data_IF_771788294293
#
_entry.id   IF_771788294293
#
_cell.length_a   1.000
_cell.length_b   1.000
_cell.length_c   1.000
_cell.angle_alpha   90.00
_cell.angle_beta   90.00
_cell.angle_gamma   90.00
#
_symmetry.space_group_name_H-M   'P 1'
#
loop_
_entity.id
_entity.type
_entity.pdbx_description
1 polymer ?
#
# COMPACT_ATOMS: atom_id res chain seq x y z
N UNK A 1 6.58 23.14 -19.98
CA UNK A 1 6.42 24.00 -18.97
C UNK A 1 4.99 23.82 -19.04
N UNK A 2 3.94 23.36 -19.63
CA UNK A 2 2.58 23.80 -18.99
C UNK A 2 2.39 22.39 -18.09
N UNK A 3 3.06 21.18 -18.10
CA UNK A 3 2.42 20.21 -16.62
C UNK A 3 3.34 20.99 -15.11
N UNK A 4 4.05 21.40 -15.76
CA UNK A 4 4.73 22.23 -14.56
C UNK A 4 4.24 23.26 -13.79
N UNK A 5 3.52 24.02 -14.28
CA UNK A 5 2.07 25.10 -14.50
C UNK A 5 1.53 24.33 -13.82
N UNK A 6 0.53 23.34 -13.99
CA UNK A 6 -0.62 22.31 -13.98
C UNK A 6 -0.30 22.26 -12.04
N UNK A 7 0.97 21.15 -12.32
CA UNK A 7 1.17 20.53 -10.33
C UNK A 7 1.58 21.73 -9.37
N UNK A 8 2.12 23.55 -10.31
CA UNK A 8 2.38 24.33 -9.17
C UNK A 8 0.97 24.90 -9.08
N UNK A 9 0.12 24.93 -9.87
CA UNK A 9 -1.27 25.55 -9.42
C UNK A 9 -2.00 24.35 -8.15
N UNK A 10 -2.25 23.07 -8.87
CA UNK A 10 -2.28 21.85 -7.95
C UNK A 10 -2.16 22.02 -6.49
N UNK A 11 -0.73 22.45 -6.46
CA UNK A 11 0.32 23.09 -5.19
C UNK A 11 -0.51 23.87 -4.43
N UNK A 12 -0.73 24.89 -4.98
CA UNK A 12 -1.17 26.37 -4.42
C UNK A 12 -2.52 26.16 -3.96
N UNK A 13 -3.83 25.35 -4.96
CA UNK A 13 -4.95 25.10 -4.42
C UNK A 13 -5.13 24.32 -3.17
N UNK A 14 -4.09 23.42 -3.00
CA UNK A 14 -4.19 22.48 -2.21
C UNK A 14 -3.22 23.63 -1.31
N UNK A 15 -2.37 23.81 -1.28
CA UNK A 15 -2.37 24.60 0.12
C UNK A 15 -3.09 25.82 0.36
N UNK A 16 -3.79 26.84 -0.46
CA UNK A 16 -4.98 27.57 -0.38
C UNK A 16 -6.00 27.16 0.53
N UNK A 17 -6.19 25.96 0.10
CA UNK A 17 -7.55 25.07 0.89
C UNK A 17 -7.15 24.81 2.77
N UNK A 18 -5.54 24.65 2.91
CA UNK A 18 -5.14 24.44 4.29
C UNK A 18 -5.30 25.62 5.01
N UNK A 19 -5.54 26.64 4.44
CA UNK A 19 -6.16 28.29 5.53
C UNK A 19 -6.86 28.51 6.00
N UNK A 20 -8.20 28.21 5.37
CA UNK A 20 -9.28 28.52 6.39
C UNK A 20 -10.15 27.35 6.13
N UNK A 21 -9.14 25.89 6.50
CA UNK A 21 -10.06 24.93 7.05
C UNK A 21 -9.43 24.54 8.42
N UNK A 22 -9.96 24.13 9.51
CA UNK A 22 -9.35 23.74 10.54
C UNK A 22 -8.88 22.35 10.58
N UNK A 23 -7.74 22.03 9.54
CA UNK A 23 -6.91 20.94 9.08
C UNK A 23 -5.54 20.87 9.78
N UNK A 24 -6.03 19.61 10.34
CA UNK A 24 -4.52 18.98 11.47
C UNK A 24 -3.57 18.38 11.08
N UNK A 25 -2.68 18.57 10.85
CA UNK A 25 -1.81 17.74 9.94
C UNK A 25 -1.25 16.50 11.01
N UNK A 26 -0.66 15.83 10.67
CA UNK A 26 -0.10 14.17 11.70
C UNK A 26 0.81 13.65 10.81
N UNK A 27 1.80 12.32 11.86
CA UNK A 27 2.57 11.69 11.53
C UNK A 27 2.02 10.25 11.87
N UNK A 28 2.35 9.59 10.70
CA UNK A 28 2.00 8.38 10.49
C UNK A 28 3.05 7.57 10.54
N UNK A 29 3.26 5.85 11.53
CA UNK A 29 3.95 5.31 11.17
C UNK A 29 2.96 3.65 11.63
N UNK A 30 4.05 2.69 11.11
CA UNK A 30 2.69 1.53 11.19
C UNK A 30 3.73 0.18 10.58
N UNK A 31 3.22 -0.77 11.11
CA UNK A 31 3.58 -2.55 11.00
C UNK A 31 2.68 -3.00 9.61
N UNK A 32 2.85 -3.58 8.54
CA UNK A 32 2.43 -4.17 7.39
C UNK A 32 2.64 -5.53 7.48
N UNK A 33 1.82 -6.46 7.07
CA UNK A 33 1.76 -7.91 6.50
C UNK A 33 1.00 -7.54 4.98
N UNK A 34 1.94 -7.56 4.34
CA UNK A 34 1.58 -7.61 2.69
C UNK A 34 2.21 -8.85 1.91
N UNK A 35 1.24 -8.93 1.21
CA UNK A 35 0.95 -10.66 0.45
C UNK A 35 0.27 -10.14 -0.92
N UNK A 36 -0.07 -11.11 -1.50
CA UNK A 36 -0.27 -11.14 -3.25
C UNK A 36 -1.57 -12.21 -2.38
N UNK A 37 -2.45 -12.12 -3.34
CA UNK A 37 -3.76 -13.07 -3.68
C UNK A 37 -4.67 -12.98 -4.67
N UNK A 38 -5.08 -14.47 -5.29
CA UNK A 38 -5.37 -14.55 -6.63
C UNK A 38 -5.22 -15.81 -7.21
N UNK A 39 -5.72 -16.15 -8.22
CA UNK A 39 -5.69 -17.47 -9.05
C UNK A 39 -4.40 -17.37 -10.25
N UNK A 40 -3.61 -18.90 -9.92
CA UNK A 40 -3.23 -18.89 -11.46
C UNK A 40 -3.45 -19.80 -12.12
N UNK A 41 -3.95 -19.46 -13.58
CA UNK A 41 -4.49 -20.69 -14.48
C UNK A 41 -3.44 -20.49 -15.87
N UNK A 42 -2.44 -21.65 -15.88
CA UNK A 42 -1.85 -21.79 -16.76
C UNK A 42 -1.31 -23.55 -16.94
N UNK A 43 -1.32 -24.42 -18.51
CA UNK A 43 -0.90 -25.40 -18.94
C UNK A 43 -0.14 -26.18 -18.47
N UNK A 44 1.36 -24.95 -17.76
CA UNK A 44 2.89 -25.37 -18.35
C UNK A 44 3.06 -25.73 -16.76
N UNK A 45 3.92 -26.60 -16.42
CA UNK A 45 4.69 -26.70 -14.94
C UNK A 45 5.38 -25.45 -14.39
N UNK A 46 5.65 -25.22 -13.38
CA UNK A 46 5.64 -23.84 -12.85
C UNK A 46 7.64 -24.35 -13.22
N UNK A 47 8.26 -24.97 -13.44
CA UNK A 47 9.61 -25.18 -13.58
C UNK A 47 9.92 -24.34 -15.19
N UNK A 48 9.37 -23.83 -15.77
CA UNK A 48 9.05 -23.47 -17.04
C UNK A 48 9.11 -22.04 -17.24
N UNK A 49 8.57 -21.49 -16.32
CA UNK A 49 8.37 -19.91 -16.23
C UNK A 49 9.74 -19.51 -15.13
N UNK A 50 10.47 -19.04 -15.66
CA UNK A 50 11.85 -18.33 -15.45
C UNK A 50 11.80 -17.42 -14.66
N UNK A 51 10.25 -16.97 -14.25
CA UNK A 51 10.01 -16.32 -12.66
C UNK A 51 8.49 -16.93 -12.37
N UNK A 52 8.69 -18.07 -12.50
CA UNK A 52 7.21 -18.73 -11.48
C UNK A 52 6.77 -18.01 -10.35
N UNK A 53 6.02 -17.20 -10.24
CA UNK A 53 4.59 -17.10 -9.19
C UNK A 53 4.62 -18.75 -8.90
N UNK A 54 4.85 -19.07 -7.77
CA UNK A 54 4.44 -20.31 -7.23
C UNK A 54 3.24 -20.47 -7.06
N UNK A 55 2.42 -22.06 -7.32
CA UNK A 55 0.91 -21.99 -7.07
C UNK A 55 0.33 -21.06 -5.92
N UNK A 56 -0.19 -20.53 -6.16
CA UNK A 56 -1.13 -19.12 -5.16
C UNK A 56 -1.76 -20.13 -3.56
N UNK A 57 -1.19 -20.99 -3.98
CA UNK A 57 -1.26 -21.74 -2.24
C UNK A 57 0.20 -21.32 -1.34
N UNK A 58 1.01 -21.09 -2.11
CA UNK A 58 2.12 -20.62 -1.57
C UNK A 58 3.30 -19.45 -1.32
N UNK A 59 2.04 -18.50 -1.45
CA UNK A 59 2.46 -17.27 -1.14
C UNK A 59 2.00 -16.64 0.09
N UNK A 60 3.13 -16.52 0.98
CA UNK A 60 3.06 -15.85 2.57
C UNK A 60 3.06 -14.49 2.36
N UNK A 61 2.22 -14.18 3.74
CA UNK A 61 2.18 -12.54 4.21
C UNK A 61 3.85 -12.13 4.92
N UNK A 62 4.49 -10.89 3.72
CA UNK A 62 5.74 -10.64 4.70
C UNK A 62 5.71 -9.46 5.45
N UNK A 63 6.05 -9.42 6.85
CA UNK A 63 5.96 -8.44 7.40
C UNK A 63 7.11 -7.01 6.76
N UNK A 64 6.78 -5.78 7.09
CA UNK A 64 6.87 -4.72 6.70
C UNK A 64 6.32 -3.44 7.75
N UNK A 65 6.74 -2.29 7.02
CA UNK A 65 6.92 -1.21 7.83
C UNK A 65 5.67 0.09 6.74
N UNK A 66 5.49 1.18 7.47
CA UNK A 66 5.39 1.96 6.90
C UNK A 66 5.32 3.56 7.45
N UNK A 67 6.17 4.57 7.13
CA UNK A 67 5.99 5.72 7.91
C UNK A 67 5.54 6.70 6.46
N UNK A 68 4.16 8.01 7.06
CA UNK A 68 3.72 9.18 6.70
C UNK A 68 3.68 9.86 6.91
N UNK A 69 2.84 11.29 5.97
CA UNK A 69 1.69 12.12 6.33
C UNK A 69 0.68 12.18 6.24
N UNK A 70 -0.27 12.65 7.38
CA UNK A 70 -1.72 12.89 6.94
C UNK A 70 -1.98 13.91 7.52
N UNK A 71 -3.19 14.74 6.71
CA UNK A 71 -3.76 16.12 7.17
C UNK A 71 -5.46 15.50 7.40
N UNK A 72 -5.64 15.33 8.45
CA UNK A 72 -7.03 15.31 9.27
C UNK A 72 -7.57 16.95 9.03
N UNK A 73 -8.84 16.38 8.09
CA UNK A 73 -9.44 17.41 7.71
C UNK A 73 -10.96 17.08 7.81
N UNK A 74 -11.33 17.53 9.21
CA UNK A 74 -12.80 17.54 9.82
C UNK A 74 -13.81 18.17 8.56
N UNK A 75 -14.79 17.37 8.03
CA UNK A 75 -15.92 17.92 7.41
C UNK A 75 -16.92 18.51 8.69
N UNK A 76 -17.37 17.79 9.81
CA UNK A 76 -17.89 17.97 10.83
C UNK A 76 -17.98 16.93 12.16
N UNK A 77 -18.79 16.70 13.14
CA UNK A 77 -18.47 16.31 14.24
C UNK A 77 -18.09 14.70 14.06
N UNK A 78 -18.73 14.22 13.06
CA UNK A 78 -18.28 12.91 13.00
C UNK A 78 -17.48 12.02 11.79
N UNK A 79 -17.19 13.51 10.31
CA UNK A 79 -16.89 12.89 9.52
C UNK A 79 -15.51 14.09 8.82
N UNK A 80 -14.48 13.02 8.81
CA UNK A 80 -13.50 13.83 8.20
C UNK A 80 -12.89 13.48 7.34
N UNK A 81 -11.92 13.71 6.25
CA UNK A 81 -11.33 13.58 5.10
C UNK A 81 -9.77 13.63 5.19
N UNK A 82 -9.05 12.24 5.67
CA UNK A 82 -8.02 11.69 5.64
C UNK A 82 -6.90 11.97 4.37
N UNK A 83 -6.65 12.89 3.56
CA UNK A 83 -5.42 12.46 2.25
C UNK A 83 -4.35 12.52 3.40
N UNK A 84 -3.14 11.12 2.59
CA UNK A 84 -1.83 11.54 3.37
C UNK A 84 -0.78 11.02 2.13
N UNK A 85 0.36 10.88 2.67
CA UNK A 85 1.51 10.39 1.93
C UNK A 85 2.50 9.34 2.89
N UNK A 86 2.38 8.21 2.08
CA UNK A 86 3.31 7.52 3.11
C UNK A 86 4.40 6.42 2.27
N UNK A 87 5.40 6.20 2.69
CA UNK A 87 6.41 5.45 2.28
C UNK A 87 5.83 3.69 2.73
N UNK A 88 5.70 3.16 2.07
CA UNK A 88 5.23 1.66 2.52
C UNK A 88 5.99 0.02 1.73
N UNK A 89 6.20 -0.54 2.57
CA UNK A 89 7.31 -1.13 2.55
C UNK A 89 6.28 -2.59 2.46
N UNK A 90 5.84 -3.06 1.25
CA UNK A 90 5.11 -4.40 1.35
C UNK A 90 5.61 -5.62 0.38
N UNK A 91 5.44 -6.69 0.37
CA UNK A 91 5.93 -7.74 -0.36
C UNK A 91 5.16 -8.85 0.40
N UNK A 92 5.78 -10.04 -0.39
CA UNK A 92 5.35 -11.25 -0.52
C UNK A 92 6.99 -12.02 0.28
N UNK A 93 6.31 -13.75 0.43
CA UNK A 93 7.09 -14.71 0.29
C UNK A 93 6.60 -16.09 -0.19
N UNK A 94 6.86 -16.52 -1.65
CA UNK A 94 6.61 -17.54 -2.40
C UNK A 94 7.72 -19.05 -1.38
N UNK A 95 7.14 -20.04 -1.45
CA UNK A 95 7.76 -21.25 -0.93
C UNK A 95 7.27 -22.08 -2.26
N UNK A 96 8.62 -22.93 -2.85
CA UNK A 96 8.41 -23.77 -3.67
C UNK A 96 9.12 -24.61 -3.22
N UNK A 97 8.13 -25.56 -3.25
CA UNK A 97 8.68 -27.66 -3.19
C UNK A 97 8.71 -27.93 -4.46
N UNK A 98 9.67 -28.09 -5.24
CA UNK A 98 10.02 -29.03 -6.76
C UNK A 98 11.28 -29.01 -5.86
N UNK A 99 11.92 -30.52 -5.69
CA UNK A 99 13.32 -30.89 -5.56
C UNK A 99 14.02 -29.80 -4.04
N UNK A 100 13.34 -29.32 -3.11
CA UNK A 100 13.73 -29.17 -1.71
C UNK A 100 13.64 -27.83 -1.91
N UNK A 101 13.35 -27.36 0.16
CA UNK A 101 12.70 -26.28 0.10
C UNK A 101 13.32 -24.66 -0.56
N UNK A 102 12.84 -24.60 -1.53
CA UNK A 102 13.13 -22.98 -2.19
C UNK A 102 12.75 -21.86 -1.45
N UNK A 103 12.97 -20.85 -1.08
CA UNK A 103 11.51 -19.67 -0.44
C UNK A 103 12.34 -18.47 -1.22
N UNK A 104 11.65 -17.64 -1.93
CA UNK A 104 12.21 -16.50 -2.37
C UNK A 104 11.14 -15.12 -1.75
N UNK A 105 11.63 -14.22 -0.98
CA UNK A 105 10.99 -13.51 -0.38
C UNK A 105 11.37 -12.20 -1.13
N UNK A 106 10.68 -11.04 -1.08
CA UNK A 106 10.41 -9.80 -2.13
C UNK A 106 9.87 -8.97 -1.48
N UNK A 107 10.63 -7.66 -1.25
CA UNK A 107 10.35 -6.39 -0.76
C UNK A 107 10.41 -5.59 -1.59
N UNK A 108 9.25 -4.77 -1.54
CA UNK A 108 8.71 -3.42 -2.49
C UNK A 108 8.50 -2.64 -1.47
N UNK A 109 9.21 -1.15 -2.29
CA UNK A 109 8.61 0.03 -2.01
C UNK A 109 7.90 1.29 -2.83
N UNK A 110 7.07 1.37 -1.95
CA UNK A 110 5.61 1.78 -2.92
C UNK A 110 5.71 3.53 -1.95
N UNK A 111 6.07 4.84 -2.78
CA UNK A 111 5.05 5.77 -2.26
C UNK A 111 3.67 5.87 -2.50
N UNK A 112 2.81 5.84 -1.46
CA UNK A 112 1.20 5.79 -1.70
C UNK A 112 0.68 7.28 -0.90
N UNK A 113 -0.58 7.60 -1.73
CA UNK A 113 -1.14 8.80 -1.23
C UNK A 113 -2.86 8.49 -1.40
N UNK A 114 -2.97 7.69 0.18
CA UNK A 114 -4.06 7.27 0.24
C UNK A 114 -5.49 8.79 0.28
N UNK A 115 -6.66 7.92 0.11
CA UNK A 115 -7.48 9.34 0.45
C UNK A 115 -8.94 8.60 1.43
N UNK A 116 -8.70 8.82 2.82
CA UNK A 116 -9.76 8.35 3.87
C UNK A 116 -11.24 9.08 3.93
N UNK A 117 -12.69 8.77 3.68
CA UNK A 117 -13.72 9.14 4.68
C UNK A 117 -13.25 8.51 6.00
N UNK A 118 -13.09 8.87 7.03
CA UNK A 118 -13.04 8.41 8.53
C UNK A 118 -14.17 9.29 9.07
N UNK A 119 -15.21 8.34 9.53
CA UNK A 119 -16.27 8.08 10.40
C UNK A 119 -15.64 8.37 11.76
N UNK A 120 -16.00 9.09 13.14
CA UNK A 120 -16.18 8.93 13.82
C UNK A 120 -17.11 9.36 15.29
N UNK A 121 -16.96 7.63 16.02
CA UNK A 121 -17.96 7.53 16.48
C UNK A 121 -17.41 8.02 18.61
N UNK A 122 -17.85 9.31 18.81
CA UNK A 122 -17.76 9.55 20.32
C UNK A 122 -18.42 8.47 21.37
N UNK A 123 -17.42 7.85 21.73
CA UNK A 123 -18.32 6.54 22.76
C UNK A 123 -17.76 7.16 24.48
N UNK A 124 -16.53 8.30 24.55
CA UNK A 124 -15.99 8.76 25.96
C UNK A 124 -15.48 10.18 26.15
N UNK A 125 -15.41 10.76 27.15
CA UNK A 125 -14.80 11.48 26.83
C UNK A 125 -13.74 11.53 26.85
N UNK A 126 -13.09 12.05 24.90
CA UNK A 126 -11.66 12.47 24.43
C UNK A 126 -11.64 10.64 23.85
N UNK A 127 -12.03 9.69 23.43
CA UNK A 127 -12.13 8.47 23.21
C UNK A 127 -13.40 8.57 22.27
N UNK A 128 -12.88 8.42 20.99
CA UNK A 128 -13.47 7.75 20.08
C UNK A 128 -13.19 6.56 19.20
N UNK A 129 -14.24 6.05 18.68
CA UNK A 129 -14.19 4.56 17.63
C UNK A 129 -14.38 5.22 16.46
N UNK A 130 -13.03 4.98 15.71
CA UNK A 130 -12.64 5.11 13.58
C UNK A 130 -13.15 4.33 13.09
N UNK A 131 -13.88 4.65 11.76
CA UNK A 131 -14.05 3.87 11.12
C UNK A 131 -13.34 4.92 9.98
N UNK A 132 -12.96 3.90 8.56
CA UNK A 132 -11.88 4.88 7.76
C UNK A 132 -12.05 4.00 6.43
N UNK A 133 -12.77 4.37 5.45
CA UNK A 133 -12.47 3.39 3.91
C UNK A 133 -12.19 4.91 2.63
N UNK A 134 -11.56 4.32 1.70
CA UNK A 134 -10.96 5.23 0.46
C UNK A 134 -10.02 4.41 -0.25
N UNK A 135 -10.02 5.09 -1.20
CA UNK A 135 -8.97 4.81 -2.68
C UNK A 135 -7.73 5.04 -1.92
N UNK A 136 -6.79 4.45 -2.68
CA UNK A 136 -5.21 4.74 -2.54
C UNK A 136 -4.59 5.04 -4.11
N UNK A 137 -3.56 5.51 -4.06
CA UNK A 137 -2.99 5.45 -5.57
C UNK A 137 -1.64 5.19 -5.08
N UNK A 138 -0.64 4.87 -5.68
CA UNK A 138 1.11 5.00 -5.42
C UNK A 138 1.97 4.26 -6.40
N UNK A 139 2.97 4.35 -6.33
CA UNK A 139 4.43 4.89 -7.54
C UNK A 139 5.33 3.34 -6.97
N UNK A 140 5.52 2.14 -7.07
CA UNK A 140 6.77 1.64 -7.25
C UNK A 140 8.34 2.68 -6.96
N UNK A 141 8.99 2.53 -6.15
CA UNK A 141 10.02 3.15 -6.24
C UNK A 141 11.41 2.13 -6.20
N UNK A 142 11.85 0.92 -6.05
CA UNK A 142 12.45 0.01 -5.78
C UNK A 142 11.87 -1.02 -4.82
N UNK A 143 12.31 -2.41 -5.43
CA UNK A 143 12.36 -3.38 -4.91
C UNK A 143 13.61 -4.78 -5.03
N UNK A 144 13.75 -5.14 -3.94
CA UNK A 144 14.01 -6.36 -3.57
C UNK A 144 13.90 -7.96 -3.28
N UNK A 145 14.81 -8.79 -3.98
CA UNK A 145 14.74 -9.84 -3.71
C UNK A 145 15.43 -10.83 -3.08
N UNK A 146 15.46 -11.76 -2.53
CA UNK A 146 16.34 -13.02 -1.78
C UNK A 146 15.67 -14.22 -1.78
N UNK A 147 16.63 -15.17 -2.04
CA UNK A 147 16.30 -16.54 -2.00
C UNK A 147 17.29 -17.45 -1.72
N UNK A 148 16.83 -18.29 -1.05
CA UNK A 148 16.95 -19.44 0.04
C UNK A 148 16.74 -20.33 -0.67
N UNK A 149 18.04 -21.68 -0.44
CA UNK A 149 17.36 -22.85 -0.97
C UNK A 149 17.89 -23.80 -0.09
N UNK A 150 17.02 -25.23 0.38
CA UNK A 150 17.06 -25.70 1.81
C UNK A 150 18.02 -25.08 2.48
N UNK A 151 17.06 -24.01 2.98
CA UNK A 151 17.67 -23.48 4.73
C UNK A 151 19.71 -22.54 4.29
N UNK A 152 19.54 -22.75 2.88
CA UNK A 152 20.88 -21.84 2.84
C UNK A 152 20.43 -20.91 2.00
N UNK A 153 21.45 -19.32 2.38
CA UNK A 153 21.38 -18.58 1.79
C UNK A 153 21.97 -18.21 0.21
N UNK A 154 21.15 -18.14 -0.53
CA UNK A 154 22.13 -18.61 -1.93
C UNK A 154 22.64 -17.09 -2.11
N UNK A 155 24.03 -16.81 -3.19
CA UNK A 155 24.36 -15.75 -3.34
C UNK A 155 23.91 -15.14 -4.51
N UNK A 156 22.69 -14.12 -4.85
CA UNK A 156 22.35 -13.49 -5.73
C UNK A 156 23.59 -12.83 -6.30
N UNK A 157 23.70 -12.33 -7.54
CA UNK A 157 24.68 -11.19 -8.07
C UNK A 157 23.16 -9.76 -7.72
N UNK A 158 23.96 -8.59 -7.86
CA UNK A 158 23.57 -7.41 -7.44
C UNK A 158 22.34 -7.02 -8.43
N UNK A 159 21.89 -7.39 -9.52
CA UNK A 159 21.33 -7.65 -10.85
C UNK A 159 20.45 -8.38 -10.42
N UNK A 160 20.59 -9.54 -9.92
CA UNK A 160 19.77 -10.56 -9.94
C UNK A 160 18.62 -10.07 -8.45
N UNK A 161 18.83 -9.54 -7.79
CA UNK A 161 18.27 -9.07 -6.35
C UNK A 161 17.56 -7.66 -6.39
N UNK A 162 17.72 -6.92 -7.35
CA UNK A 162 17.31 -5.90 -7.78
C UNK A 162 15.65 -6.39 -8.77
N UNK A 163 14.55 -5.47 -8.43
CA UNK A 163 13.13 -5.44 -8.88
C UNK A 163 13.12 -4.41 -9.50
N UNK A 164 13.25 -4.18 -11.32
CA UNK A 164 13.10 -3.03 -11.68
C UNK A 164 11.07 -2.75 -11.81
N UNK A 165 10.96 -1.71 -11.83
CA UNK A 165 9.44 -1.02 -11.90
C UNK A 165 9.47 -0.49 -12.83
N UNK A 166 8.55 -0.77 -13.78
CA UNK A 166 8.20 -0.18 -15.23
C UNK A 166 7.09 -0.40 -15.95
N UNK A 167 6.66 -0.26 -17.24
CA UNK A 167 5.26 -1.14 -17.87
C UNK A 167 6.21 -1.54 -19.65
N UNK A 168 7.39 -1.71 -19.12
CA UNK A 168 8.34 -2.05 -20.27
C UNK A 168 8.51 -3.62 -20.22
N UNK A 169 8.99 -4.42 -21.05
CA UNK A 169 8.47 -5.70 -21.51
C UNK A 169 10.07 -6.89 -20.56
N UNK A 170 11.43 -5.68 -20.08
CA UNK A 170 11.92 -5.76 -19.19
C UNK A 170 11.86 -5.84 -17.86
N UNK A 171 10.36 -4.98 -17.44
CA UNK A 171 10.18 -4.51 -16.11
C UNK A 171 9.96 -5.68 -15.44
N UNK A 172 9.58 -6.22 -14.04
CA UNK A 172 9.08 -6.90 -13.01
C UNK A 172 8.33 -6.94 -12.65
N UNK A 173 7.77 -5.74 -12.15
CA UNK A 173 6.58 -5.30 -11.44
C UNK A 173 5.88 -3.77 -11.89
N UNK A 174 4.85 -3.03 -12.39
CA UNK A 174 4.41 -2.45 -12.49
C UNK A 174 4.34 -1.23 -11.84
N UNK A 175 4.72 0.00 -12.51
CA UNK A 175 4.92 1.34 -11.43
C UNK A 175 4.07 1.53 -10.59
N UNK A 176 2.79 1.94 -11.71
CA UNK A 176 1.99 2.24 -10.51
C UNK A 176 1.25 1.04 -9.75
N UNK A 177 0.20 1.11 -8.77
CA UNK A 177 -0.26 0.90 -7.44
C UNK A 177 -1.53 1.38 -7.57
N UNK A 178 -2.77 0.90 -7.43
CA UNK A 178 -3.76 1.47 -6.68
C UNK A 178 -5.12 0.41 -6.29
N UNK A 179 -5.83 0.58 -5.25
CA UNK A 179 -6.42 0.04 -4.64
C UNK A 179 -7.58 1.11 -3.74
N UNK A 180 -7.84 0.26 -2.87
CA UNK A 180 -9.05 0.72 -1.56
C UNK A 180 -8.80 0.47 -0.20
N UNK A 181 -9.08 0.84 0.19
CA UNK A 181 -8.90 0.36 1.78
C UNK A 181 -9.66 0.66 3.17
N UNK A 182 -9.91 -0.35 3.67
CA UNK A 182 -10.72 0.05 4.84
C UNK A 182 -10.04 -0.57 6.45
N UNK A 183 -10.71 0.36 7.45
CA UNK A 183 -9.95 -0.08 8.70
C UNK A 183 -11.14 0.56 9.63
N UNK A 184 -10.71 -0.02 10.88
CA UNK A 184 -11.35 0.12 12.00
C UNK A 184 -9.94 0.78 13.63
N UNK A 185 -10.10 1.41 13.95
CA UNK A 185 -9.46 1.72 14.95
C UNK A 185 -9.95 3.08 16.39
N UNK A 186 -9.36 3.44 17.43
CA UNK A 186 -9.33 4.09 18.62
C UNK A 186 -8.72 5.44 18.15
N UNK A 187 -9.60 6.77 18.58
CA UNK A 187 -8.53 8.06 18.81
C UNK A 187 -8.63 8.34 20.63
N UNK A 188 -7.51 8.96 20.68
CA UNK A 188 -7.69 9.27 22.15
C UNK A 188 -6.55 9.97 22.14
N UNK A 189 -7.05 11.53 22.68
CA UNK A 189 -6.75 12.89 22.21
C UNK A 189 -6.18 12.99 20.97
N UNK A 190 -4.83 13.42 20.73
CA UNK A 190 -4.59 13.10 19.20
C UNK A 190 -3.95 11.50 18.83
N UNK A 191 -3.92 10.70 19.41
CA UNK A 191 -3.08 9.33 19.16
C UNK A 191 -4.47 8.50 18.25
N UNK A 192 -4.26 8.30 17.36
CA UNK A 192 -5.43 7.36 16.22
C UNK A 192 -4.38 6.18 16.58
N UNK A 193 -5.05 4.77 16.45
CA UNK A 193 -4.51 3.64 16.73
C UNK A 193 -5.79 2.86 15.52
N UNK A 194 -5.03 2.04 14.39
CA UNK A 194 -5.86 2.06 13.43
C UNK A 194 -5.20 0.37 13.04
N UNK A 195 -6.74 -0.48 12.49
CA UNK A 195 -6.16 -1.57 12.21
C UNK A 195 -6.68 -1.74 10.15
N UNK A 196 -6.24 -1.74 9.53
CA UNK A 196 -6.54 -1.41 8.15
C UNK A 196 -6.63 -2.59 7.41
N UNK A 197 -7.38 -2.48 6.13
CA UNK A 197 -6.72 -3.64 5.51
C UNK A 197 -6.80 -2.94 3.87
N UNK A 198 -5.58 -2.79 2.83
CA UNK A 198 -5.31 -2.10 1.56
C UNK A 198 -5.62 -3.37 0.63
N UNK A 199 -6.93 -3.23 -0.50
CA UNK A 199 -6.38 -4.58 -1.42
C UNK A 199 -6.25 -3.58 -2.55
N UNK A 200 -4.99 -3.95 -3.39
CA UNK A 200 -4.68 -3.83 -4.48
C UNK A 200 -6.02 -4.29 -5.53
N UNK A 201 -6.26 -3.47 -7.02
CA UNK A 201 -7.09 -3.63 -7.70
C UNK A 201 -6.44 -3.51 -8.83
N UNK A 202 -5.31 -3.22 -9.18
CA UNK A 202 -4.17 -4.09 -10.36
C UNK A 202 -3.59 -4.95 -10.22
N UNK A 203 -2.83 -5.80 -11.37
CA UNK A 203 -2.22 -7.13 -10.95
C UNK A 203 -0.71 -6.77 -10.68
N UNK A 204 -0.45 -6.83 -9.68
CA UNK A 204 1.52 -6.20 -9.49
C UNK A 204 1.98 -7.40 -10.11
N UNK A 205 1.52 -8.14 -10.93
CA UNK A 205 2.68 -9.41 -11.23
C UNK A 205 2.45 -9.29 -13.20
N UNK A 206 3.18 -8.21 -13.80
CA UNK A 206 2.81 -8.76 -15.23
C UNK A 206 3.54 -9.79 -15.92
N UNK A 207 2.49 -10.55 -16.97
CA UNK A 207 3.01 -11.29 -17.39
C UNK A 207 3.74 -10.85 -18.75
N UNK A 208 4.92 -10.82 -19.38
CA UNK A 208 5.18 -10.77 -20.19
C UNK A 208 4.81 -11.46 -21.66
N UNK A 209 4.03 -10.62 -22.10
CA UNK A 209 2.85 -10.88 -23.31
C UNK A 209 3.86 -11.22 -24.49
N UNK A 210 5.17 -11.77 -24.62
CA UNK A 210 6.00 -11.91 -25.72
C UNK A 210 6.30 -13.17 -26.31
N UNK A 211 5.16 -14.11 -25.90
CA UNK A 211 5.40 -15.46 -26.03
C UNK A 211 3.74 -15.76 -27.04
N UNK A 212 4.33 -16.31 -28.30
CA UNK A 212 3.15 -16.22 -29.69
C UNK A 212 2.61 -17.90 -28.75
N UNK A 213 2.29 -18.26 -27.60
CA UNK A 213 2.14 -19.68 -27.37
C UNK A 213 1.70 -19.62 -25.89
N UNK A 214 1.83 -18.71 -24.88
CA UNK A 214 1.78 -18.71 -23.67
C UNK A 214 0.32 -18.09 -23.18
N UNK A 215 -0.59 -19.23 -23.34
CA UNK A 215 -1.66 -19.17 -22.63
C UNK A 215 -1.86 -19.01 -20.53
N UNK A 216 -1.28 -17.72 -20.30
CA UNK A 216 -1.41 -17.53 -18.67
C UNK A 216 -2.05 -16.74 -18.53
N UNK A 217 -3.23 -16.91 -17.47
CA UNK A 217 -3.40 -15.75 -17.07
C UNK A 217 -3.26 -15.96 -15.46
N UNK A 218 -2.53 -14.68 -15.15
CA UNK A 218 -2.23 -14.64 -13.47
C UNK A 218 -3.20 -13.23 -13.00
N UNK A 219 -3.38 -13.69 -12.35
CA UNK A 219 -4.40 -12.51 -11.76
C UNK A 219 -4.73 -12.45 -10.66
N UNK A 220 -3.68 -12.03 -9.79
CA UNK A 220 -3.41 -11.82 -8.44
C UNK A 220 -3.21 -10.54 -8.12
N UNK A 221 -3.45 -9.62 -6.85
CA UNK A 221 -3.53 -8.86 -6.18
C UNK A 221 -2.70 -8.38 -5.07
N UNK A 222 -2.28 -7.28 -4.92
CA UNK A 222 -1.57 -6.84 -3.55
C UNK A 222 -2.76 -6.63 -2.45
N UNK A 223 -2.86 -7.70 -1.57
CA UNK A 223 -3.59 -7.23 0.13
C UNK A 223 -2.48 -6.88 1.35
N UNK A 224 -2.65 -5.73 1.38
CA UNK A 224 -1.75 -5.44 3.05
C UNK A 224 -3.32 -5.19 4.27
N UNK A 225 -2.32 -5.85 5.08
CA UNK A 225 -3.28 -5.69 6.37
C UNK A 225 -1.80 -5.25 7.63
N UNK A 226 -2.69 -3.94 7.87
CA UNK A 226 -1.87 -2.75 9.11
C UNK A 226 -2.07 -2.41 10.02
N UNK A 227 -0.99 -2.55 11.13
CA UNK A 227 -1.34 -1.92 12.31
C UNK A 227 -0.48 -0.42 12.32
N UNK A 228 -1.57 0.76 12.58
CA UNK A 228 -1.04 2.32 12.69
C UNK A 228 -1.10 2.72 13.62
N UNK A 229 0.08 3.46 14.22
CA UNK A 229 -0.16 4.81 15.50
C UNK A 229 0.00 6.04 14.09
N UNK A 230 -1.04 6.95 14.44
CA UNK A 230 -1.14 8.06 14.18
C UNK A 230 -0.91 9.24 15.54
N UNK A 231 0.00 10.40 14.73
CA UNK A 231 -0.10 11.47 16.11
C UNK A 231 -1.04 12.59 15.05
N UNK A 232 -2.03 13.11 15.79
CA UNK A 232 -2.51 14.44 15.04
C UNK A 232 -2.16 15.36 15.68
N UNK A 233 -1.03 16.70 15.09
CA UNK A 233 -0.81 17.84 15.28
C UNK A 233 -2.41 19.07 15.42
N UNK A 234 -2.07 19.64 16.50
CA UNK A 234 -3.42 20.73 16.60
C UNK A 234 -4.85 20.31 17.11
N UNK A 235 -5.37 21.38 17.65
CA UNK A 235 -6.55 21.22 18.89
C UNK A 235 -7.59 20.18 17.52
N UNK A 236 -9.09 19.79 17.89
CA UNK A 236 -10.10 19.56 17.56
C UNK A 236 -11.11 20.81 18.35
N UNK A 237 -11.16 21.86 17.37
CA UNK A 237 -12.57 23.19 17.94
C UNK A 237 -13.59 22.25 17.10
N UNK A 238 -14.66 22.28 18.52
CA UNK A 238 -15.90 21.56 17.99
C UNK A 238 -16.73 22.90 16.73
N UNK A 239 -16.86 22.29 15.56
CA UNK A 239 -17.59 23.24 14.42
C UNK A 239 -18.08 24.00 14.90
N UNK A 240 -17.77 25.66 14.87
CA UNK A 240 -19.14 25.86 15.53
C UNK A 240 -19.99 25.95 14.43
N UNK A 241 -21.04 25.11 15.18
CA UNK A 241 -22.65 25.49 14.18
C UNK A 241 -22.85 26.47 14.22
N UNK A 242 -22.98 27.05 12.85
CA UNK A 242 -23.45 28.13 12.10
C UNK A 242 -24.99 28.46 12.58
N UNK A 243 -25.08 28.63 13.94
CA UNK A 243 -26.35 29.31 14.27
C UNK A 243 -26.70 30.32 13.97
N UNK A 244 -27.20 30.74 12.14
CA UNK A 244 -28.29 31.58 11.69
C UNK A 244 -29.26 30.97 10.66
#
# INVERSE_FOLDING_TARGET
MLKRRVFLLFAFIAIAGFINAQVRPGIKIGYNFGGVMGNYRGDKSPEELKYTAGDPGNFHMKSGFQVGLVADWPINDVLAIQPGARLSMQGFTDKYISNGEAVRKFSLFYLQVPVYAQYRLNVAEDVNVLFQAGPYAGVGLFGRQSFTRKGKSQTLSDSQKKISFGNGVSDDIPTIDFGIGAGAGIEFFRFQFMVAYDFGLNNPLFYKKDAKSATYNVDVRNHVLSATLTVIFGRRDPLQNAKD
#
